data_IF_987331343207
#
_entry.id   IF_987331343207
#
_cell.length_a   1.000
_cell.length_b   1.000
_cell.length_c   1.000
_cell.angle_alpha   90.00
_cell.angle_beta   90.00
_cell.angle_gamma   90.00
#
_symmetry.space_group_name_H-M   'P 1'
#
loop_
_entity.id
_entity.type
_entity.pdbx_description
1 polymer ?
#
# COMPACT_ATOMS: atom_id res chain seq x y z
N UNK A 1 -4.19 -12.28 -5.05
CA UNK A 1 -4.59 -10.70 -6.08
C UNK A 1 -3.13 -10.31 -5.43
N UNK A 2 -1.96 -10.99 -6.72
CA UNK A 2 -1.26 -10.02 -6.88
C UNK A 2 -0.28 -8.59 -6.53
N UNK A 3 0.51 -8.58 -5.34
CA UNK A 3 0.64 -7.64 -4.89
C UNK A 3 1.50 -6.20 -6.13
N UNK A 4 0.66 -5.24 -6.50
CA UNK A 4 1.00 -4.83 -7.75
C UNK A 4 2.46 -3.38 -7.32
N UNK A 5 2.59 -3.55 -5.87
CA UNK A 5 3.71 -2.46 -5.68
C UNK A 5 4.78 -3.19 -5.02
N UNK A 6 4.52 -4.44 -4.64
CA UNK A 6 5.76 -5.67 -4.17
C UNK A 6 6.48 -6.40 -5.35
N UNK A 7 7.76 -5.63 -5.97
CA UNK A 7 8.61 -6.36 -6.67
C UNK A 7 9.80 -7.06 -6.20
N UNK A 8 10.05 -8.03 -6.78
CA UNK A 8 11.03 -9.30 -6.48
C UNK A 8 12.16 -9.15 -7.39
N UNK A 9 13.47 -9.50 -6.91
CA UNK A 9 14.71 -9.56 -8.23
C UNK A 9 15.37 -11.12 -7.84
N UNK A 10 15.91 -11.51 -8.84
CA UNK A 10 16.83 -12.75 -8.75
C UNK A 10 18.07 -12.15 -8.12
N UNK A 11 18.57 -12.88 -7.11
CA UNK A 11 19.81 -12.44 -6.60
C UNK A 11 20.84 -14.03 -7.31
N UNK A 12 21.96 -13.72 -7.53
CA UNK A 12 22.92 -15.07 -7.70
C UNK A 12 24.12 -14.09 -7.19
N UNK A 13 25.09 -14.67 -6.84
CA UNK A 13 26.49 -14.40 -6.51
C UNK A 13 27.22 -13.70 -7.64
N UNK A 14 27.05 -14.47 -8.51
CA UNK A 14 27.85 -13.59 -9.71
C UNK A 14 26.70 -12.63 -10.62
N UNK A 15 25.45 -11.75 -10.34
CA UNK A 15 24.61 -11.23 -10.85
C UNK A 15 24.80 -9.94 -10.07
N UNK A 16 24.97 -9.49 -10.56
CA UNK A 16 25.00 -7.48 -9.66
C UNK A 16 23.30 -6.85 -10.06
N UNK A 17 23.11 -7.13 -11.31
CA UNK A 17 21.69 -6.82 -11.31
C UNK A 17 20.67 -7.51 -11.66
N UNK A 18 19.94 -8.66 -11.34
CA UNK A 18 18.75 -9.12 -12.01
C UNK A 18 17.81 -9.02 -12.37
N UNK A 19 16.71 -9.80 -13.08
CA UNK A 19 16.03 -9.65 -13.49
C UNK A 19 14.53 -9.19 -12.08
N UNK A 20 13.98 -7.87 -12.48
CA UNK A 20 13.01 -7.27 -11.06
C UNK A 20 11.33 -7.95 -11.86
N UNK A 21 10.97 -8.12 -11.14
CA UNK A 21 8.94 -8.18 -11.29
C UNK A 21 8.50 -9.19 -10.60
N UNK A 22 7.25 -9.16 -10.67
CA UNK A 22 6.04 -10.49 -9.41
C UNK A 22 6.93 -11.46 -9.51
N UNK A 23 6.57 -11.35 -8.22
CA UNK A 23 6.57 -12.96 -7.75
C UNK A 23 7.02 -14.06 -8.74
N UNK A 24 5.73 -14.45 -9.05
CA UNK A 24 5.73 -15.22 -10.14
C UNK A 24 6.61 -15.40 -11.28
N UNK A 25 6.38 -14.07 -12.09
CA UNK A 25 7.82 -13.65 -13.26
C UNK A 25 8.68 -14.09 -12.60
N UNK A 26 9.49 -13.72 -11.29
CA UNK A 26 10.96 -13.80 -11.32
C UNK A 26 10.96 -15.29 -10.76
N UNK A 27 9.86 -16.26 -10.25
CA UNK A 27 9.71 -17.82 -9.69
C UNK A 27 9.73 -18.45 -11.16
N UNK A 28 8.78 -18.11 -12.15
CA UNK A 28 9.33 -18.63 -13.74
C UNK A 28 10.47 -18.54 -14.04
N UNK A 29 11.51 -17.24 -14.17
CA UNK A 29 12.20 -17.15 -14.44
C UNK A 29 13.52 -17.99 -13.97
N UNK A 30 13.72 -18.11 -12.60
CA UNK A 30 14.70 -19.10 -12.58
C UNK A 30 14.22 -20.38 -12.37
N UNK A 31 13.10 -21.17 -13.07
CA UNK A 31 12.45 -22.36 -13.11
C UNK A 31 12.74 -22.47 -14.35
N UNK A 32 12.94 -21.15 -15.26
CA UNK A 32 13.03 -21.74 -16.73
C UNK A 32 14.82 -22.02 -17.22
N UNK A 33 15.40 -21.08 -15.79
CA UNK A 33 17.11 -21.51 -15.99
C UNK A 33 17.36 -22.30 -15.43
N UNK A 34 17.08 -22.97 -14.63
CA UNK A 34 17.29 -24.51 -14.01
C UNK A 34 17.13 -25.51 -15.11
N UNK A 35 16.35 -25.81 -16.40
CA UNK A 35 16.26 -26.12 -17.32
C UNK A 35 17.13 -26.05 -18.37
N UNK A 36 17.65 -25.35 -18.11
CA UNK A 36 19.15 -25.19 -18.81
C UNK A 36 20.47 -25.25 -18.93
N UNK A 37 20.28 -26.67 -19.21
CA UNK A 37 21.44 -27.28 -18.58
C UNK A 37 22.82 -27.12 -18.71
N UNK A 38 22.98 -26.31 -20.11
CA UNK A 38 24.43 -25.32 -20.36
C UNK A 38 24.40 -24.25 -19.98
N UNK A 39 23.78 -23.61 -18.96
CA UNK A 39 23.66 -22.18 -18.43
C UNK A 39 24.77 -22.11 -17.93
N UNK A 40 25.79 -20.71 -18.16
CA UNK A 40 27.24 -21.05 -17.16
C UNK A 40 27.05 -20.12 -15.86
N UNK A 41 25.85 -20.62 -15.26
CA UNK A 41 25.78 -19.77 -13.70
C UNK A 41 24.90 -21.21 -13.20
N UNK A 42 25.79 -21.12 -12.35
CA UNK A 42 25.11 -22.63 -10.98
C UNK A 42 23.70 -22.01 -10.81
N UNK A 43 22.43 -23.10 -11.54
CA UNK A 43 21.57 -22.51 -11.12
C UNK A 43 20.36 -22.77 -9.69
N UNK A 44 21.75 -23.76 -8.53
CA UNK A 44 21.56 -23.94 -7.08
C UNK A 44 21.56 -22.38 -6.56
N UNK A 45 22.22 -21.59 -7.45
CA UNK A 45 22.39 -20.53 -6.29
C UNK A 45 21.63 -19.49 -6.66
N UNK A 46 20.58 -19.29 -7.10
CA UNK A 46 19.77 -18.33 -7.49
C UNK A 46 18.52 -17.91 -6.44
N UNK A 47 18.57 -17.40 -5.72
CA UNK A 47 17.70 -16.62 -4.81
C UNK A 47 16.86 -15.88 -5.10
N UNK A 48 15.96 -14.94 -4.33
CA UNK A 48 14.54 -13.90 -4.55
C UNK A 48 14.82 -13.59 -3.21
N UNK A 49 15.17 -11.96 -3.70
CA UNK A 49 14.59 -11.10 -2.55
C UNK A 49 14.10 -9.79 -3.24
N UNK A 50 12.95 -9.37 -1.80
CA UNK A 50 12.76 -8.51 -2.02
C UNK A 50 12.99 -6.95 -2.33
N UNK A 51 12.55 -6.22 -3.21
CA UNK A 51 12.58 -5.14 -3.73
C UNK A 51 12.24 -4.38 -3.15
N UNK A 52 13.12 -2.85 -2.64
CA UNK A 52 12.49 -1.50 -2.42
C UNK A 52 11.54 -0.79 -3.21
N UNK A 53 10.15 -0.56 -3.28
CA UNK A 53 9.48 -0.07 -4.36
C UNK A 53 8.95 1.21 -3.61
N UNK A 54 8.55 2.58 -4.33
CA UNK A 54 7.74 3.25 -3.88
C UNK A 54 6.63 2.92 -3.82
N UNK A 55 5.86 3.26 -2.42
CA UNK A 55 4.74 3.14 -2.19
C UNK A 55 3.67 3.62 -2.58
N UNK A 56 3.92 4.95 -3.43
CA UNK A 56 2.86 5.32 -4.41
C UNK A 56 2.59 4.96 -5.86
N UNK A 57 4.01 4.61 -6.54
CA UNK A 57 3.95 4.39 -7.36
C UNK A 57 4.66 2.84 -8.33
N UNK A 58 5.09 2.89 -6.88
CA UNK A 58 5.69 0.87 -7.49
C UNK A 58 6.76 0.96 -7.87
N UNK A 59 7.71 1.96 -8.55
CA UNK A 59 8.72 1.93 -9.26
C UNK A 59 10.62 1.73 -7.88
N UNK A 60 11.14 1.05 -8.20
CA UNK A 60 12.45 0.87 -7.76
C UNK A 60 13.53 1.90 -8.13
N UNK A 61 13.45 2.76 -9.17
CA UNK A 61 14.42 3.74 -9.27
C UNK A 61 14.50 4.91 -8.44
N UNK A 62 15.31 4.97 -7.57
CA UNK A 62 15.81 6.22 -7.10
C UNK A 62 14.95 6.24 -5.56
N UNK A 63 14.88 4.77 -5.09
CA UNK A 63 13.60 4.71 -3.77
C UNK A 63 14.80 5.11 -2.51
N UNK A 64 14.55 5.88 -1.39
CA UNK A 64 14.84 5.75 -0.33
C UNK A 64 13.85 5.45 0.54
N UNK A 65 14.21 4.94 1.33
CA UNK A 65 13.58 4.59 2.69
C UNK A 65 13.66 5.79 3.70
N UNK A 66 12.34 6.23 4.17
CA UNK A 66 12.18 6.77 5.46
C UNK A 66 11.72 6.02 6.56
N UNK A 67 12.46 6.28 7.96
CA UNK A 67 11.73 5.58 9.20
C UNK A 67 12.42 6.76 10.14
N UNK A 68 11.45 7.57 10.74
CA UNK A 68 11.79 8.00 11.65
C UNK A 68 12.75 9.49 11.42
N UNK A 69 12.24 10.21 10.36
CA UNK A 69 13.36 11.14 10.26
C UNK A 69 14.46 10.98 9.08
N UNK A 70 15.08 9.31 9.07
CA UNK A 70 16.40 8.95 8.86
C UNK A 70 15.78 7.90 7.46
N UNK A 71 17.07 8.03 7.06
CA UNK A 71 17.19 7.10 5.61
C UNK A 71 17.79 5.99 6.16
N UNK A 72 16.75 4.67 5.70
CA UNK A 72 17.03 3.14 6.51
C UNK A 72 16.53 2.56 5.51
N UNK A 73 17.28 1.19 5.24
CA UNK A 73 17.10 0.16 3.97
C UNK A 73 15.97 -0.81 4.81
N UNK A 74 15.73 -0.65 6.28
CA UNK A 74 14.20 -1.53 6.42
C UNK A 74 12.96 -0.47 6.78
N UNK A 75 13.04 0.42 6.51
CA UNK A 75 12.58 1.30 6.00
C UNK A 75 10.95 1.16 5.75
N UNK A 76 9.81 1.45 7.05
CA UNK A 76 8.44 0.75 6.28
C UNK A 76 7.86 1.39 4.98
N UNK A 77 8.55 2.56 5.01
CA UNK A 77 8.01 3.63 3.67
C UNK A 77 8.86 3.95 2.84
N UNK A 78 9.17 3.61 1.66
CA UNK A 78 10.11 3.67 0.55
C UNK A 78 9.72 4.79 -0.07
N UNK A 79 10.16 5.72 -0.50
CA UNK A 79 9.43 6.88 -1.82
C UNK A 79 10.36 6.88 -2.84
N UNK A 80 10.15 7.25 -4.10
CA UNK A 80 10.87 8.14 -5.32
C UNK A 80 10.95 9.47 -4.90
N UNK A 81 11.72 9.92 -5.69
CA UNK A 81 12.15 11.60 -5.77
C UNK A 81 10.93 11.87 -5.78
N UNK A 82 10.34 11.56 -7.16
CA UNK A 82 8.67 12.10 -7.36
C UNK A 82 8.02 11.89 -6.01
N UNK A 83 7.74 11.11 -5.48
CA UNK A 83 6.61 11.01 -4.22
C UNK A 83 7.40 11.21 -2.86
N UNK A 84 8.64 11.75 -2.50
CA UNK A 84 8.83 11.68 -1.02
C UNK A 84 8.16 12.58 -0.11
N UNK A 85 7.81 13.63 -0.62
CA UNK A 85 6.27 14.76 0.25
C UNK A 85 4.93 13.97 -0.14
N UNK A 86 5.13 12.69 -0.26
CA UNK A 86 3.27 12.01 -0.77
C UNK A 86 3.09 10.80 -0.09
N UNK A 87 2.05 10.72 0.50
CA UNK A 87 1.17 9.74 1.12
C UNK A 87 0.50 8.72 0.16
N UNK A 88 0.31 7.45 -0.59
CA UNK A 88 -0.35 6.79 -1.24
C UNK A 88 -1.82 6.92 -0.56
N UNK A 89 -2.76 6.67 -1.35
CA UNK A 89 -3.98 6.06 -0.92
C UNK A 89 -4.21 4.81 -0.56
N UNK A 90 -4.41 4.44 0.64
CA UNK A 90 -4.55 3.38 1.34
C UNK A 90 -4.89 1.85 0.72
N UNK A 91 -5.64 2.22 -0.60
CA UNK A 91 -6.10 1.12 -1.41
C UNK A 91 -5.15 0.67 -2.18
N UNK A 92 -4.59 -0.54 -2.23
CA UNK A 92 -3.68 -1.20 -3.05
C UNK A 92 -3.98 -0.64 -4.69
N UNK A 93 -2.83 -0.67 -5.41
CA UNK A 93 -2.87 -0.51 -6.98
C UNK A 93 -3.89 1.05 -7.00
N UNK A 94 -4.44 1.81 -6.15
CA UNK A 94 -4.68 3.12 -6.40
C UNK A 94 -3.67 4.47 -6.65
N UNK A 95 -2.95 4.82 -7.39
CA UNK A 95 -1.96 5.65 -8.01
C UNK A 95 -2.79 7.24 -7.65
N UNK A 96 -3.53 7.41 -6.74
CA UNK A 96 -3.76 8.74 -6.10
C UNK A 96 -2.77 9.09 -4.69
N UNK A 97 -2.01 10.05 -4.52
CA UNK A 97 -1.71 10.48 -3.51
C UNK A 97 -1.80 12.29 -2.85
N UNK A 98 -1.81 11.67 -1.54
CA UNK A 98 -1.74 13.09 -0.71
C UNK A 98 -0.34 13.81 -0.39
N UNK A 99 -0.30 15.26 -0.50
CA UNK A 99 0.63 16.10 0.44
C UNK A 99 0.79 15.23 1.70
N UNK A 100 2.18 15.29 1.96
CA UNK A 100 2.73 14.97 3.45
C UNK A 100 3.25 15.77 3.88
N UNK A 101 3.07 16.47 5.29
CA UNK A 101 3.05 17.16 6.15
C UNK A 101 4.64 16.63 7.22
N UNK A 102 4.85 15.48 6.81
CA UNK A 102 5.70 14.79 7.35
C UNK A 102 5.80 13.53 8.35
N UNK A 103 4.15 13.04 8.43
CA UNK A 103 3.95 11.71 8.93
C UNK A 103 3.70 10.75 7.48
N UNK A 104 4.78 9.79 7.62
CA UNK A 104 4.27 8.66 6.70
C UNK A 104 3.59 7.50 7.30
N UNK A 105 2.83 7.50 8.50
CA UNK A 105 2.49 6.91 9.33
C UNK A 105 1.01 6.94 8.45
N UNK A 106 0.48 8.35 8.19
CA UNK A 106 -0.56 8.95 8.34
C UNK A 106 -1.64 7.83 7.06
N UNK A 107 -2.45 7.24 7.54
CA UNK A 107 -3.62 6.28 6.54
C UNK A 107 -4.60 7.03 5.70
N UNK A 108 -3.88 7.55 4.59
CA UNK A 108 -5.20 8.57 3.35
C UNK A 108 -6.12 7.34 2.38
N UNK A 109 -7.11 8.17 2.62
CA UNK A 109 -9.02 7.28 1.33
C UNK A 109 -8.69 8.42 0.60
N UNK A 110 -8.60 8.09 -0.53
CA UNK A 110 -9.00 8.77 -2.04
C UNK A 110 -10.70 9.06 -1.71
N UNK A 111 -11.34 10.08 -2.37
CA UNK A 111 -12.63 10.72 -2.54
C UNK A 111 -13.38 9.62 -3.26
N UNK A 112 -13.02 8.68 -4.14
CA UNK A 112 -13.00 7.43 -5.00
C UNK A 112 -13.49 6.26 -4.07
N UNK A 113 -12.59 5.84 -3.51
CA UNK A 113 -12.35 4.85 -2.68
C UNK A 113 -13.24 4.79 -1.60
N UNK A 114 -12.85 6.24 -0.53
CA UNK A 114 -13.85 6.55 0.04
C UNK A 114 -15.50 6.36 0.23
N UNK A 115 -15.62 6.84 -0.91
CA UNK A 115 -17.49 6.12 -1.36
C UNK A 115 -17.63 4.94 -1.51
N UNK A 116 -16.80 3.94 -1.43
CA UNK A 116 -17.08 2.43 -0.83
C UNK A 116 -17.76 1.61 0.16
N UNK A 117 -17.13 2.53 1.24
CA UNK A 117 -17.71 2.29 2.91
C UNK A 117 -19.30 3.22 2.49
N UNK A 118 -19.81 2.28 3.23
CA UNK A 118 -21.50 3.07 3.85
C UNK A 118 -21.51 4.36 4.18
N UNK A 119 -22.68 4.90 3.48
CA UNK A 119 -23.11 6.06 3.84
C UNK A 119 -23.10 6.75 5.26
N UNK A 120 -23.81 5.85 5.92
CA UNK A 120 -23.92 5.94 7.23
C UNK A 120 -22.28 5.68 8.03
N UNK A 121 -21.09 5.13 7.62
CA UNK A 121 -20.47 5.03 8.44
C UNK A 121 -19.04 6.63 8.15
N UNK A 122 -19.79 6.89 6.79
CA UNK A 122 -18.68 8.05 6.42
C UNK A 122 -19.22 9.49 7.00
N UNK A 123 -20.78 9.23 7.20
CA UNK A 123 -21.25 10.20 7.67
C UNK A 123 -21.35 10.20 9.29
N UNK A 124 -20.90 9.54 10.21
CA UNK A 124 -20.55 9.29 11.57
C UNK A 124 -19.29 9.75 11.91
N UNK A 125 -18.55 9.35 10.55
CA UNK A 125 -16.80 9.95 10.80
C UNK A 125 -16.53 11.52 10.32
N UNK A 126 -17.39 12.07 9.57
CA UNK A 126 -17.95 13.73 8.79
C UNK A 126 -18.28 14.30 10.01
N UNK A 127 -18.87 14.04 10.88
CA UNK A 127 -19.77 14.13 12.08
C UNK A 127 -18.78 14.68 12.87
N UNK A 128 -18.00 13.49 13.69
CA UNK A 128 -16.83 13.55 14.87
C UNK A 128 -16.23 14.00 13.88
N UNK A 129 -15.28 14.46 12.88
CA UNK A 129 -14.49 15.43 12.34
C UNK A 129 -15.26 16.77 12.59
N UNK A 130 -16.27 17.10 12.32
CA UNK A 130 -16.46 18.13 12.96
C UNK A 130 -16.99 18.86 14.12
N UNK A 131 -16.92 18.03 15.10
CA UNK A 131 -16.57 17.82 16.68
C UNK A 131 -15.90 18.59 17.29
N UNK A 132 -14.62 17.46 16.39
CA UNK A 132 -13.03 17.70 16.77
C UNK A 132 -12.17 18.77 16.14
N UNK A 133 -12.85 19.28 15.19
CA UNK A 133 -12.70 20.62 14.30
C UNK A 133 -13.36 22.28 15.42
N UNK A 134 -14.67 21.69 15.86
CA UNK A 134 -14.99 22.75 16.54
C UNK A 134 -14.55 22.89 17.90
N UNK A 135 -13.93 21.63 18.67
CA UNK A 135 -13.50 21.61 19.98
C UNK A 135 -12.51 21.28 20.46
N UNK A 136 -11.53 21.50 19.41
CA UNK A 136 -9.61 21.62 19.62
C UNK A 136 -9.07 20.09 19.77
N UNK A 137 -9.68 19.41 19.38
CA UNK A 137 -9.93 17.67 19.07
C UNK A 137 -9.22 17.06 20.38
N UNK A 138 -9.90 17.80 21.64
CA UNK A 138 -9.64 16.83 23.29
C UNK A 138 -9.40 15.42 22.84
N UNK A 139 -8.78 14.34 23.80
CA UNK A 139 -8.40 13.19 23.66
C UNK A 139 -9.11 12.25 23.58
N UNK A 140 -10.48 12.25 24.07
CA UNK A 140 -12.05 11.16 23.69
C UNK A 140 -12.43 11.60 22.45
N UNK A 141 -12.19 12.43 22.02
CA UNK A 141 -12.83 12.97 20.19
C UNK A 141 -11.75 12.11 19.37
N UNK A 142 -10.68 12.65 19.67
CA UNK A 142 -9.11 11.73 18.87
C UNK A 142 -9.27 10.18 18.59
N UNK A 143 -9.49 9.52 20.11
CA UNK A 143 -9.75 8.20 20.41
C UNK A 143 -10.71 8.20 19.46
N UNK A 144 -12.47 8.73 19.49
CA UNK A 144 -13.43 8.26 19.00
C UNK A 144 -13.17 8.65 17.60
N UNK A 145 -12.73 9.09 17.12
CA UNK A 145 -12.21 9.87 15.39
C UNK A 145 -11.49 8.39 15.19
N UNK A 146 -10.20 7.80 15.38
CA UNK A 146 -9.54 6.65 14.99
C UNK A 146 -10.07 5.52 15.23
N UNK A 147 -10.73 5.30 15.63
CA UNK A 147 -12.02 3.88 15.81
C UNK A 147 -12.16 3.80 14.45
N UNK A 148 -13.40 4.92 14.49
CA UNK A 148 -14.35 4.85 13.59
C UNK A 148 -13.68 4.94 12.10
N UNK A 149 -12.47 5.55 12.23
CA UNK A 149 -11.59 5.88 10.51
C UNK A 149 -10.92 4.44 10.30
N UNK A 150 -10.35 3.98 11.44
CA UNK A 150 -9.86 2.37 11.14
C UNK A 150 -10.77 1.72 11.25
N UNK A 151 -12.01 1.28 11.25
CA UNK A 151 -13.09 0.47 10.90
C UNK A 151 -14.06 1.00 9.53
N UNK A 152 -13.69 2.06 9.26
CA UNK A 152 -14.34 2.12 8.08
C UNK A 152 -13.25 2.08 6.39
N UNK A 153 -11.78 2.69 6.94
CA UNK A 153 -11.09 2.52 6.29
C UNK A 153 -10.76 0.66 5.48
N UNK A 154 -11.56 -0.42 7.06
CA UNK A 154 -11.36 -2.10 6.69
C UNK A 154 -12.41 -2.03 5.92
N UNK A 155 -13.48 -1.36 6.26
CA UNK A 155 -14.52 -2.14 5.16
C UNK A 155 -14.61 -1.73 3.72
N UNK A 156 -13.77 0.04 3.82
CA UNK A 156 -13.26 0.73 2.25
C UNK A 156 -12.25 -0.91 1.44
N UNK A 157 -11.05 -0.99 2.22
CA UNK A 157 -10.38 -2.19 1.80
C UNK A 157 -10.95 -3.51 1.07
N UNK A 158 -11.89 -4.08 2.12
CA UNK A 158 -12.73 -5.11 1.77
C UNK A 158 -13.71 -5.12 0.35
N UNK A 159 -14.13 -3.59 0.63
CA UNK A 159 -15.33 -3.65 -1.04
C UNK A 159 -14.09 -3.25 -2.04
N UNK A 160 -12.91 -2.49 -2.05
CA UNK A 160 -12.18 -2.55 -2.78
C UNK A 160 -11.40 -3.51 -3.65
N UNK A 161 -11.39 -4.96 -2.51
CA UNK A 161 -10.76 -5.92 -2.72
C UNK A 161 -11.89 -6.95 -3.45
N UNK A 162 -13.08 -6.49 -3.23
CA UNK A 162 -14.08 -7.55 -3.95
C UNK A 162 -14.98 -8.42 -3.15
N UNK A 163 -14.42 -8.25 -1.64
CA UNK A 163 -14.91 -9.12 -0.35
C UNK A 163 -16.27 -8.44 0.24
N UNK A 164 -16.83 -7.58 -0.09
CA UNK A 164 -18.08 -6.71 -0.18
C UNK A 164 -18.90 -6.34 -0.68
N UNK A 165 -19.96 -6.64 -1.21
CA UNK A 165 -21.12 -6.11 -2.13
C UNK A 165 -21.49 -4.79 -1.62
N UNK A 166 -21.08 -3.82 -1.45
CA UNK A 166 -21.53 -3.02 -0.57
C UNK A 166 -22.75 -2.42 -1.17
N UNK A 167 -23.28 -2.59 -2.40
CA UNK A 167 -24.61 -2.41 -2.62
C UNK A 167 -25.53 -3.29 -2.37
N UNK A 168 -25.41 -4.42 -2.19
CA UNK A 168 -26.04 -5.07 -1.58
C UNK A 168 -26.22 -4.76 0.03
N UNK A 169 -25.44 -4.57 0.56
CA UNK A 169 -25.23 -4.00 2.20
C UNK A 169 -26.21 -3.08 2.05
N UNK A 170 -25.82 -1.95 1.29
CA UNK A 170 -26.99 -0.62 1.64
C UNK A 170 -28.37 -0.98 1.29
N UNK A 171 -28.75 -1.94 0.35
CA UNK A 171 -30.23 -2.30 0.12
C UNK A 171 -31.18 -3.06 1.02
N UNK A 172 -29.91 -4.51 1.31
CA UNK A 172 -30.41 -4.99 2.97
C UNK A 172 -30.71 -3.84 4.31
N UNK A 173 -29.51 -3.14 4.26
CA UNK A 173 -29.70 -2.62 5.51
C UNK A 173 -30.95 -1.38 5.62
N UNK A 174 -31.24 -0.81 4.36
CA UNK A 174 -31.95 0.46 3.67
C UNK A 174 -31.43 1.65 3.99
N UNK A 175 -29.79 1.62 3.48
CA UNK A 175 -29.16 2.75 3.64
C UNK A 175 -28.61 3.74 2.54
N UNK A 176 -29.37 3.49 1.49
CA UNK A 176 -29.69 4.31 0.16
C UNK A 176 -30.14 5.85 0.66
#
# INVERSE_FOLDING_TARGET
MTNARSLWRVVHPDIVWGPVGTLEHVREWIRLRQEQKDHPRDASLYSIEKVPTCGCCGTDRDVAGYYQGRIEPEALHHRCERHVDRNPCLIEGCGRTFANDGDYSGQFICGKHWRLAPKRMRDVVARVRKIGEKTGWPRPTVRRFCRLWERTARAVQAAAAGDLDMAEINRVMGWD
#
